data_IF_646358690639
#
_entry.id   IF_646358690639
#
_cell.length_a   1.000
_cell.length_b   1.000
_cell.length_c   1.000
_cell.angle_alpha   90.00
_cell.angle_beta   90.00
_cell.angle_gamma   90.00
#
_symmetry.space_group_name_H-M   'P 1'
#
loop_
_entity.id
_entity.type
_entity.pdbx_description
1 polymer ?
#
# COMPACT_ATOMS: atom_id res chain seq x y z
N UNK A 1 -29.68 -3.34 -4.80
CA UNK A 1 -28.84 -2.70 -6.03
C UNK A 1 -27.80 -2.79 -5.10
N UNK A 2 -27.19 -3.26 -6.34
CA UNK A 2 -25.31 -4.23 -6.91
C UNK A 2 -24.85 -3.26 -6.30
N UNK A 3 -24.31 -3.27 -5.16
CA UNK A 3 -22.89 -2.84 -4.42
C UNK A 3 -21.45 -2.99 -5.44
N UNK A 4 -20.94 -2.14 -5.80
CA UNK A 4 -20.04 -2.12 -7.10
C UNK A 4 -19.06 -3.09 -6.55
N UNK A 5 -18.44 -3.68 -7.23
CA UNK A 5 -17.82 -4.61 -6.66
C UNK A 5 -16.24 -4.04 -7.60
N UNK A 6 -15.43 -3.62 -6.51
CA UNK A 6 -13.43 -3.71 -7.06
C UNK A 6 -12.96 -4.82 -7.25
N UNK A 7 -12.56 -5.00 -8.80
CA UNK A 7 -11.76 -6.43 -9.04
C UNK A 7 -10.67 -5.84 -9.51
N UNK A 8 -9.24 -6.52 -9.45
CA UNK A 8 -7.97 -6.69 -8.73
C UNK A 8 -7.70 -7.50 -10.30
N UNK A 9 -7.05 -7.72 -11.17
CA UNK A 9 -6.38 -8.78 -12.26
C UNK A 9 -5.75 -9.17 -10.95
N UNK A 10 -5.62 -10.50 -11.26
CA UNK A 10 -4.55 -11.26 -10.64
C UNK A 10 -3.12 -11.28 -12.20
N UNK A 11 -2.09 -10.91 -11.59
CA UNK A 11 -1.10 -10.25 -12.71
C UNK A 11 -0.12 -11.74 -12.65
N UNK A 12 1.19 -11.90 -12.81
CA UNK A 12 2.06 -13.26 -13.26
C UNK A 12 2.06 -13.59 -12.08
N UNK A 13 1.94 -15.22 -12.00
CA UNK A 13 2.33 -15.78 -10.95
C UNK A 13 4.05 -15.40 -10.48
N UNK A 14 3.51 -15.13 -8.98
CA UNK A 14 5.05 -15.19 -8.17
C UNK A 14 5.75 -16.06 -8.06
N UNK A 15 6.87 -16.32 -8.27
CA UNK A 15 7.52 -17.33 -7.63
C UNK A 15 8.20 -17.31 -6.33
N UNK A 16 8.93 -18.22 -5.88
CA UNK A 16 9.28 -17.87 -4.04
C UNK A 16 10.03 -16.78 -3.80
N UNK A 17 10.79 -16.07 -3.96
CA UNK A 17 11.44 -14.56 -3.78
C UNK A 17 10.62 -13.65 -4.66
N UNK A 18 9.67 -12.76 -3.20
CA UNK A 18 8.75 -11.88 -3.84
C UNK A 18 9.93 -10.54 -3.13
N UNK A 19 9.82 -10.33 -1.74
CA UNK A 19 10.75 -9.04 -1.38
C UNK A 19 11.53 -9.81 0.02
N UNK A 20 12.24 -9.68 0.51
CA UNK A 20 13.51 -10.26 1.75
C UNK A 20 14.04 -8.51 1.49
N UNK A 21 14.38 -8.21 3.15
CA UNK A 21 15.25 -7.59 3.37
C UNK A 21 15.91 -8.35 4.52
N UNK A 22 17.71 -8.28 4.83
CA UNK A 22 18.81 -8.52 5.10
C UNK A 22 19.20 -7.34 5.91
N UNK A 23 19.67 -7.22 7.43
CA UNK A 23 20.23 -6.32 7.76
C UNK A 23 19.86 -5.11 7.34
N UNK A 24 18.27 -4.22 6.76
CA UNK A 24 19.00 -3.07 6.20
C UNK A 24 18.65 -1.97 7.09
N UNK A 25 19.72 -0.65 6.97
CA UNK A 25 19.74 0.32 7.59
C UNK A 25 19.35 1.26 6.92
N UNK A 26 18.67 2.51 7.38
CA UNK A 26 18.59 3.84 6.39
C UNK A 26 18.54 5.11 7.16
N UNK A 27 19.24 6.30 7.39
CA UNK A 27 19.05 7.34 7.78
C UNK A 27 19.18 8.08 6.87
N UNK A 28 18.24 9.39 7.34
CA UNK A 28 18.32 10.80 6.71
C UNK A 28 19.23 12.08 7.56
N UNK A 29 20.53 12.74 6.97
CA UNK A 29 21.00 13.15 7.91
C UNK A 29 20.93 12.64 9.39
N UNK A 30 20.70 13.38 10.32
CA UNK A 30 21.02 12.59 11.69
C UNK A 30 19.83 11.73 12.33
N UNK A 31 19.08 11.20 11.17
CA UNK A 31 17.69 10.48 11.76
C UNK A 31 17.80 9.75 11.24
N UNK A 32 18.35 7.83 12.48
CA UNK A 32 18.33 6.69 11.36
C UNK A 32 16.83 6.44 11.63
N UNK A 33 15.94 5.64 10.84
CA UNK A 33 14.48 5.54 10.22
C UNK A 33 14.70 4.19 10.52
N UNK A 34 15.65 3.19 10.38
CA UNK A 34 15.46 1.67 10.23
C UNK A 34 17.41 1.01 10.59
N UNK A 35 17.21 0.31 11.23
CA UNK A 35 18.57 -0.58 11.49
C UNK A 35 18.15 -1.83 11.78
N UNK A 36 18.86 -2.78 11.22
CA UNK A 36 18.87 -4.68 11.08
C UNK A 36 17.59 -4.52 10.91
N UNK A 37 17.11 -3.78 10.22
CA UNK A 37 15.54 -4.37 9.86
C UNK A 37 15.78 -5.74 8.76
N UNK A 38 15.20 -7.01 9.27
CA UNK A 38 14.69 -7.98 8.72
C UNK A 38 13.78 -8.43 8.27
N UNK A 39 12.82 -9.08 7.12
CA UNK A 39 11.72 -9.38 6.83
C UNK A 39 12.14 -10.08 5.36
N UNK A 40 10.97 -11.45 5.63
CA UNK A 40 11.07 -12.05 3.78
C UNK A 40 9.24 -11.88 3.48
N UNK A 41 8.69 -11.12 2.97
CA UNK A 41 7.10 -11.23 2.58
C UNK A 41 6.79 -12.48 1.88
N UNK A 42 6.10 -13.69 2.65
CA UNK A 42 5.54 -14.83 2.03
C UNK A 42 4.91 -14.69 0.60
N UNK A 43 4.60 -15.89 -0.70
CA UNK A 43 3.69 -15.60 -1.50
C UNK A 43 2.01 -15.19 -0.79
N UNK A 44 1.65 -14.61 -1.41
CA UNK A 44 -0.25 -14.04 -0.72
C UNK A 44 -0.06 -13.31 0.48
N UNK A 45 1.26 -12.95 0.97
CA UNK A 45 1.28 -12.09 2.18
C UNK A 45 0.70 -10.27 2.08
N UNK A 46 -0.23 -10.33 2.90
CA UNK A 46 -0.60 -8.77 3.65
C UNK A 46 -0.02 -8.76 4.35
N UNK A 47 0.78 -7.43 4.00
CA UNK A 47 1.78 -6.65 5.15
C UNK A 47 1.21 -5.79 5.77
N UNK A 48 0.95 -5.20 6.84
CA UNK A 48 0.41 -4.13 7.29
C UNK A 48 1.51 -2.98 7.47
N UNK A 49 1.99 -2.15 7.21
CA UNK A 49 3.18 -1.52 7.56
C UNK A 49 2.57 -0.28 8.28
N UNK A 50 3.08 -0.29 9.47
CA UNK A 50 2.49 0.50 10.57
C UNK A 50 2.93 1.44 11.45
N UNK A 51 2.88 2.51 11.85
CA UNK A 51 3.84 3.60 12.72
C UNK A 51 3.71 5.21 12.61
N UNK A 52 3.62 5.78 13.35
CA UNK A 52 3.21 7.29 12.80
C UNK A 52 3.99 7.62 11.93
N UNK A 53 3.15 9.08 10.99
CA UNK A 53 3.47 9.75 9.96
C UNK A 53 5.40 10.44 10.44
N UNK A 54 6.25 10.31 9.06
CA UNK A 54 7.61 10.33 9.12
C UNK A 54 8.35 9.54 10.05
N UNK A 55 8.39 8.30 9.87
CA UNK A 55 8.87 6.77 10.55
C UNK A 55 9.84 6.21 9.85
N UNK A 56 9.53 6.54 8.67
CA UNK A 56 10.46 6.08 7.55
C UNK A 56 9.23 4.96 6.48
N UNK A 57 8.14 4.95 6.37
CA UNK A 57 7.46 3.94 5.73
C UNK A 57 7.37 4.67 4.10
N UNK A 58 7.04 5.33 3.96
CA UNK A 58 7.51 5.58 2.71
C UNK A 58 8.76 5.63 1.99
N UNK A 59 9.86 5.53 3.07
CA UNK A 59 11.16 5.30 2.52
C UNK A 59 11.68 3.99 2.00
N UNK A 60 10.56 2.84 3.06
CA UNK A 60 11.16 1.50 2.72
C UNK A 60 10.31 1.40 1.47
N UNK A 61 9.18 2.00 1.22
CA UNK A 61 8.13 1.65 -0.47
C UNK A 61 9.49 2.24 -1.46
N UNK A 62 10.04 3.29 -1.25
CA UNK A 62 11.29 3.80 -2.14
C UNK A 62 12.33 2.50 -2.68
N UNK A 63 12.61 2.38 -1.17
CA UNK A 63 14.07 1.17 -1.07
C UNK A 63 13.25 -0.22 -2.06
N UNK A 64 11.73 -0.48 -2.04
CA UNK A 64 11.75 -1.80 -2.32
C UNK A 64 11.42 -1.34 -4.01
N UNK A 65 11.22 -0.38 -4.73
CA UNK A 65 11.15 0.81 -5.97
C UNK A 65 12.28 0.78 -6.59
N UNK A 66 13.30 1.06 -5.72
CA UNK A 66 15.07 1.26 -6.45
C UNK A 66 14.80 2.61 -6.59
N UNK A 67 14.07 3.73 -6.14
CA UNK A 67 13.84 5.12 -5.91
C UNK A 67 14.89 5.01 -4.66
N UNK A 68 15.51 4.44 -4.04
CA UNK A 68 16.64 4.71 -2.66
C UNK A 68 17.27 3.90 -2.29
N UNK A 69 17.78 4.02 -2.28
CA UNK A 69 19.26 2.91 -2.15
C UNK A 69 19.46 2.68 -0.33
N UNK A 70 19.53 1.59 0.26
CA UNK A 70 19.77 1.26 1.56
C UNK A 70 20.92 1.76 2.02
N UNK A 71 21.50 2.36 3.19
CA UNK A 71 22.58 2.92 3.58
C UNK A 71 23.66 1.41 4.10
N UNK A 72 22.99 0.61 4.11
CA UNK A 72 23.92 -0.51 4.11
C UNK A 72 22.79 -1.89 4.70
N UNK A 73 22.85 -3.21 4.37
CA UNK A 73 22.42 -4.40 4.39
C UNK A 73 22.15 -4.41 2.36
N UNK A 74 20.75 -5.29 2.37
CA UNK A 74 20.59 -5.85 1.04
C UNK A 74 18.61 -6.11 1.36
N UNK A 75 18.16 -5.29 0.17
CA UNK A 75 16.88 -5.89 -0.21
C UNK A 75 16.55 -6.55 -1.67
N UNK A 76 16.37 -7.49 -1.70
CA UNK A 76 15.81 -8.44 -2.66
C UNK A 76 14.64 -8.28 -3.09
N UNK A 77 14.30 -8.04 -4.55
CA UNK A 77 12.94 -8.73 -5.01
C UNK A 77 13.43 -9.24 -6.32
N UNK A 78 12.18 -10.24 -5.82
CA UNK A 78 12.59 -11.32 -7.06
C UNK A 78 11.87 -10.90 -8.27
N UNK A 79 12.85 -11.88 -9.81
CA UNK A 79 12.69 -11.78 -10.43
C UNK A 79 11.36 -11.47 -11.47
N UNK A 80 10.45 -12.12 -10.81
CA UNK A 80 8.62 -12.19 -11.57
C UNK A 80 7.85 -11.12 -10.45
N UNK A 81 8.65 -10.45 -9.84
CA UNK A 81 7.65 -9.49 -9.16
C UNK A 81 7.81 -8.25 -10.10
N UNK A 82 6.41 -7.85 -10.19
CA UNK A 82 5.70 -6.45 -11.27
C UNK A 82 5.29 -5.67 -9.82
N UNK A 83 5.62 -4.70 -9.98
CA UNK A 83 5.36 -3.76 -8.82
C UNK A 83 4.32 -2.61 -9.05
N UNK A 84 3.34 -2.48 -8.82
CA UNK A 84 2.35 -1.30 -8.53
C UNK A 84 2.49 -0.43 -6.95
N UNK A 85 3.03 0.93 -7.64
CA UNK A 85 3.18 1.85 -6.55
C UNK A 85 2.96 3.14 -7.12
N UNK A 86 2.18 4.14 -6.47
CA UNK A 86 1.91 5.43 -6.76
C UNK A 86 2.79 6.31 -6.23
N UNK A 87 4.10 7.06 -6.67
CA UNK A 87 4.72 8.10 -5.95
C UNK A 87 4.03 9.74 -6.74
N UNK A 88 3.34 9.89 -6.05
CA UNK A 88 2.71 11.67 -6.05
C UNK A 88 3.30 12.40 -7.16
N UNK A 89 4.68 12.57 -6.37
CA UNK A 89 5.68 13.67 -6.55
C UNK A 89 6.05 13.25 -8.21
N UNK A 90 5.81 12.19 -8.83
CA UNK A 90 6.23 11.81 -10.33
C UNK A 90 4.89 11.37 -11.47
N UNK A 91 4.19 10.66 -10.72
CA UNK A 91 3.17 10.26 -11.24
C UNK A 91 1.65 11.37 -11.16
N UNK A 92 2.23 11.97 -12.56
CA UNK A 92 1.06 13.21 -12.61
C UNK A 92 -0.34 12.49 -13.94
N UNK A 93 -1.32 13.28 -13.07
CA UNK A 93 -3.06 12.85 -13.88
C UNK A 93 -2.59 13.97 -14.89
N UNK A 94 -3.42 13.58 -15.75
CA UNK A 94 -3.80 14.40 -17.44
C UNK A 94 -5.06 15.62 -16.86
N UNK A 95 -4.70 16.84 -16.45
CA UNK A 95 -5.49 17.01 -15.66
C UNK A 95 -6.64 18.04 -17.06
N UNK A 96 -6.48 17.40 -18.51
CA UNK A 96 -7.65 17.41 -19.61
C UNK A 96 -7.98 17.02 -19.91
N UNK A 97 -8.26 15.28 -19.10
CA UNK A 97 -8.89 14.02 -19.70
C UNK A 97 -10.28 14.51 -18.19
N UNK A 98 -10.95 13.70 -18.49
CA UNK A 98 -12.09 13.65 -17.50
C UNK A 98 -11.76 12.42 -16.80
N UNK A 99 -12.41 11.81 -15.67
CA UNK A 99 -12.06 11.14 -14.93
C UNK A 99 -12.10 9.23 -15.57
N UNK A 100 -13.23 9.07 -16.40
CA UNK A 100 -13.27 7.96 -17.23
C UNK A 100 -12.38 7.75 -18.28
N UNK A 101 -11.85 8.83 -19.05
CA UNK A 101 -10.68 9.07 -19.86
C UNK A 101 -9.75 8.23 -18.83
N UNK A 102 -8.78 8.99 -17.97
CA UNK A 102 -7.45 8.59 -17.63
C UNK A 102 -7.56 7.73 -16.52
N UNK A 103 -8.46 6.80 -15.96
CA UNK A 103 -8.86 5.81 -15.48
C UNK A 103 -8.68 4.38 -17.01
N UNK A 104 -10.05 4.79 -18.03
CA UNK A 104 -10.01 3.48 -18.43
C UNK A 104 -8.68 3.80 -19.82
N UNK A 105 -8.18 4.46 -20.03
CA UNK A 105 -7.59 5.06 -21.24
C UNK A 105 -8.49 4.97 -22.57
N UNK A 106 -9.76 5.05 -22.48
CA UNK A 106 -10.85 5.10 -23.94
C UNK A 106 -10.86 3.95 -23.83
N UNK A 107 -10.84 3.09 -23.33
CA UNK A 107 -11.44 1.69 -23.39
C UNK A 107 -12.71 1.41 -22.99
N UNK A 108 -13.69 0.78 -23.69
CA UNK A 108 -15.10 1.05 -23.83
C UNK A 108 -15.06 -0.65 -22.59
N UNK A 109 -14.25 -1.37 -22.71
CA UNK A 109 -13.97 -2.63 -21.68
C UNK A 109 -12.81 -2.85 -21.12
N UNK A 110 -12.52 -3.36 -19.81
CA UNK A 110 -11.03 -3.43 -18.87
C UNK A 110 -10.83 -5.02 -19.25
N UNK A 111 -9.60 -5.59 -19.77
CA UNK A 111 -9.42 -7.05 -19.13
C UNK A 111 -8.51 -6.77 -18.39
N UNK A 112 -9.61 -7.61 -17.18
CA UNK A 112 -9.03 -8.39 -16.31
C UNK A 112 -8.44 -9.62 -16.29
N UNK A 113 -7.61 -10.13 -16.77
CA UNK A 113 -7.25 -11.47 -16.84
C UNK A 113 -8.16 -12.15 -17.57
N UNK A 114 -9.29 -12.61 -16.65
CA UNK A 114 -10.23 -14.42 -16.74
C UNK A 114 -11.15 -13.11 -17.33
N UNK A 115 -11.64 -12.41 -16.69
CA UNK A 115 -13.34 -11.48 -17.28
C UNK A 115 -12.73 -10.49 -17.52
N UNK A 116 -13.53 -9.87 -18.38
CA UNK A 116 -13.46 -8.72 -19.29
C UNK A 116 -15.02 -7.70 -17.79
N UNK A 117 -14.54 -6.30 -18.34
CA UNK A 117 -15.63 -5.59 -17.53
C UNK A 117 -15.76 -4.44 -17.93
N UNK A 118 -17.20 -3.73 -18.17
CA UNK A 118 -17.09 -2.35 -18.86
C UNK A 118 -15.81 -1.57 -18.16
N UNK A 119 -15.87 -0.43 -18.65
CA UNK A 119 -14.93 0.68 -18.24
C UNK A 119 -15.54 1.16 -16.96
N UNK A 120 -16.77 1.77 -17.65
CA UNK A 120 -17.71 2.43 -16.70
C UNK A 120 -18.33 1.96 -15.15
N UNK A 121 -18.36 0.74 -15.47
CA UNK A 121 -18.88 -0.15 -13.92
C UNK A 121 -17.48 0.10 -13.27
N UNK A 122 -16.44 -0.43 -13.74
CA UNK A 122 -14.75 -0.44 -13.01
C UNK A 122 -14.90 1.69 -12.30
N UNK A 123 -15.19 2.31 -13.29
CA UNK A 123 -14.43 3.50 -12.75
C UNK A 123 -15.70 3.58 -11.57
N UNK A 124 -17.18 3.15 -11.71
CA UNK A 124 -18.34 3.61 -10.87
C UNK A 124 -17.57 2.69 -9.50
N UNK A 125 -17.48 1.72 -9.60
CA UNK A 125 -16.46 0.99 -8.20
C UNK A 125 -15.93 1.91 -6.98
N UNK A 126 -15.02 3.23 -7.52
CA UNK A 126 -14.52 4.11 -7.27
C UNK A 126 -14.97 5.67 -6.74
N UNK A 127 -15.99 4.79 -6.96
CA UNK A 127 -17.03 6.46 -6.62
C UNK A 127 -17.26 7.54 -7.16
N UNK A 128 -16.70 6.87 -8.44
CA UNK A 128 -17.43 8.15 -9.33
C UNK A 128 -18.51 7.67 -10.31
N UNK A 129 -19.35 8.22 -9.49
CA UNK A 129 -20.72 7.71 -10.48
C UNK A 129 -21.45 8.93 -11.42
N UNK A 130 -22.24 8.51 -12.65
CA UNK A 130 -23.18 9.44 -13.62
C UNK A 130 -22.14 10.66 -14.02
N UNK A 131 -22.31 11.32 -13.60
CA UNK A 131 -21.92 12.55 -14.34
C UNK A 131 -20.50 12.83 -13.79
N UNK A 132 -19.86 12.13 -12.52
CA UNK A 132 -18.80 12.26 -12.16
C UNK A 132 -17.81 12.33 -12.98
N UNK A 133 -17.87 11.02 -13.84
CA UNK A 133 -17.44 10.33 -14.62
C UNK A 133 -16.25 11.17 -15.81
N UNK A 134 -17.46 12.41 -16.04
CA UNK A 134 -17.29 13.52 -17.01
C UNK A 134 -16.32 14.50 -16.66
N UNK A 135 -15.95 14.45 -15.29
CA UNK A 135 -15.45 15.65 -14.17
C UNK A 135 -14.12 15.63 -14.82
N UNK A 136 -13.23 17.25 -14.99
CA UNK A 136 -11.89 16.71 -15.53
C UNK A 136 -11.24 17.08 -14.38
N UNK A 137 -10.31 15.94 -14.86
CA UNK A 137 -8.90 15.57 -13.71
C UNK A 137 -8.17 16.52 -12.62
N UNK A 138 -8.20 17.74 -13.83
CA UNK A 138 -7.96 19.53 -13.15
C UNK A 138 -8.90 19.98 -11.95
N UNK A 139 -9.82 19.64 -12.15
CA UNK A 139 -11.10 20.27 -11.13
C UNK A 139 -11.19 19.50 -10.05
N UNK A 140 -10.59 17.89 -9.83
CA UNK A 140 -10.59 16.80 -9.03
C UNK A 140 -10.31 17.40 -6.93
N UNK A 141 -10.65 17.02 -6.11
CA UNK A 141 -10.15 17.57 -4.65
C UNK A 141 -8.95 16.86 -4.70
N UNK A 142 -8.02 16.22 -3.64
CA UNK A 142 -6.96 15.74 -3.53
C UNK A 142 -7.61 14.03 -3.39
N UNK A 143 -8.59 13.63 -2.68
CA UNK A 143 -9.02 12.83 -2.05
C UNK A 143 -9.62 12.25 -3.69
N UNK A 144 -10.27 12.85 -3.95
CA UNK A 144 -10.74 12.44 -5.96
C UNK A 144 -9.61 12.08 -6.24
N UNK A 145 -8.56 12.63 -6.65
CA UNK A 145 -7.78 12.06 -7.39
C UNK A 145 -6.20 10.96 -6.91
N UNK A 146 -6.67 10.89 -5.82
CA UNK A 146 -6.27 9.58 -4.97
C UNK A 146 -6.75 8.57 -5.39
N UNK A 147 -8.82 8.52 -5.61
CA UNK A 147 -8.97 7.56 -6.00
C UNK A 147 -8.83 7.27 -7.76
N UNK A 148 -8.47 8.28 -8.05
CA UNK A 148 -7.91 8.00 -9.49
C UNK A 148 -6.87 6.90 -9.42
N UNK A 149 -5.78 7.67 -8.98
CA UNK A 149 -4.26 6.73 -8.96
C UNK A 149 -4.65 5.46 -8.46
N UNK A 150 -5.33 5.32 -7.29
CA UNK A 150 -5.76 3.60 -7.02
C UNK A 150 -6.47 3.34 -7.86
N UNK A 151 -7.42 3.51 -9.03
CA UNK A 151 -7.99 2.62 -9.69
C UNK A 151 -7.37 2.30 -11.30
N UNK A 152 -6.13 3.27 -11.30
CA UNK A 152 -5.36 2.63 -12.49
C UNK A 152 -3.96 1.84 -12.24
N UNK A 153 -3.75 2.14 -10.77
CA UNK A 153 -3.06 1.65 -10.25
C UNK A 153 -3.69 -0.17 -9.93
N UNK A 154 -4.47 -0.36 -9.82
CA UNK A 154 -5.52 -1.68 -9.38
C UNK A 154 -5.46 -2.28 -10.32
N UNK A 155 -5.54 -1.94 -12.07
CA UNK A 155 -6.13 -2.45 -12.97
C UNK A 155 -4.53 -2.65 -13.60
N UNK A 156 -3.65 -2.11 -13.44
CA UNK A 156 -2.51 -2.42 -13.94
C UNK A 156 -1.87 -3.38 -14.42
N UNK A 157 -2.48 -4.70 -13.49
CA UNK A 157 -2.04 -6.01 -13.58
C UNK A 157 -0.35 -6.68 -13.07
N UNK A 158 -0.12 -5.54 -11.87
CA UNK A 158 0.74 -5.55 -10.83
C UNK A 158 0.45 -6.78 -10.34
N UNK A 159 1.81 -7.84 -9.33
CA UNK A 159 1.33 -8.62 -8.90
C UNK A 159 1.85 -8.50 -7.28
N UNK A 160 2.94 -7.34 -6.74
CA UNK A 160 2.70 -6.74 -5.89
C UNK A 160 2.74 -5.38 -5.55
N UNK A 161 1.50 -5.28 -4.79
CA UNK A 161 1.25 -4.17 -4.60
C UNK A 161 1.49 -2.80 -3.49
N UNK A 162 2.11 -1.68 -3.80
CA UNK A 162 2.75 -0.95 -2.32
C UNK A 162 1.52 0.12 -2.40
N UNK A 163 0.59 0.12 -1.35
CA UNK A 163 -0.34 0.87 -0.88
C UNK A 163 -0.19 1.98 0.10
N UNK A 164 0.03 3.37 -0.06
CA UNK A 164 0.33 4.30 0.92
C UNK A 164 -0.97 5.01 0.94
N UNK A 165 -1.55 4.81 2.44
CA UNK A 165 -3.09 5.24 2.78
C UNK A 165 -4.15 5.11 2.25
N UNK A 166 -4.35 4.12 1.31
CA UNK A 166 -5.04 4.11 0.04
C UNK A 166 -6.73 4.45 0.89
N UNK A 167 -7.08 4.14 2.31
CA UNK A 167 -8.40 4.18 2.51
C UNK A 167 -8.71 5.59 3.16
N UNK A 168 -7.88 6.48 3.03
CA UNK A 168 -7.48 7.86 3.21
C UNK A 168 -9.00 8.38 2.37
N UNK A 169 -9.64 9.39 2.66
CA UNK A 169 -11.11 9.78 1.92
C UNK A 169 -12.22 8.63 1.46
N UNK A 170 -11.74 7.52 1.83
CA UNK A 170 -12.75 6.63 0.90
C UNK A 170 -13.90 6.57 1.81
N UNK A 171 -15.08 6.68 1.01
CA UNK A 171 -16.70 6.22 1.77
C UNK A 171 -16.85 4.92 1.98
N UNK A 172 -17.77 4.72 2.60
CA UNK A 172 -18.04 2.95 3.29
C UNK A 172 -17.91 1.98 2.74
N UNK A 173 -18.59 2.28 1.17
CA UNK A 173 -18.86 1.19 0.19
C UNK A 173 -17.82 1.19 -0.40
N UNK A 174 -17.32 2.35 -0.58
CA UNK A 174 -15.62 2.10 -1.55
C UNK A 174 -14.78 1.56 -0.51
N UNK A 175 -14.68 1.41 0.51
CA UNK A 175 -13.99 0.95 1.75
C UNK A 175 -14.31 -0.80 1.57
N UNK A 176 -15.27 -0.81 1.44
CA UNK A 176 -15.38 -2.05 1.95
C UNK A 176 -14.81 -3.11 0.43
N UNK A 177 -15.90 -2.76 -0.80
CA UNK A 177 -15.02 -2.70 -1.89
C UNK A 177 -13.19 -3.51 -2.08
N UNK A 178 -13.14 -1.88 -1.88
CA UNK A 178 -11.24 -2.39 -1.89
C UNK A 178 -10.62 -3.31 -0.74
N UNK A 179 -11.30 -3.33 0.49
CA UNK A 179 -11.18 -4.70 1.57
C UNK A 179 -11.25 -6.24 1.00
N UNK A 180 -12.72 -6.27 0.31
CA UNK A 180 -13.01 -7.88 -0.39
C UNK A 180 -12.17 -7.91 -1.31
N UNK A 181 -11.79 -6.60 -2.60
CA UNK A 181 -10.73 -7.16 -3.44
C UNK A 181 -9.27 -7.34 -2.85
N UNK A 182 -8.97 -6.76 -1.93
CA UNK A 182 -7.18 -6.89 -1.96
C UNK A 182 -7.18 -7.97 -0.83
N UNK A 183 -8.70 -8.71 -0.12
CA UNK A 183 -8.36 -9.96 0.67
C UNK A 183 -7.90 -11.42 -1.02
N UNK A 184 -8.80 -10.84 -1.76
CA UNK A 184 -8.93 -11.90 -2.81
C UNK A 184 -8.17 -11.92 -3.72
N UNK A 185 -6.82 -10.79 -3.69
CA UNK A 185 -5.63 -10.91 -4.61
C UNK A 185 -4.45 -11.94 -4.60
N UNK A 186 -4.93 -12.37 -5.76
CA UNK A 186 -3.38 -13.27 -5.83
C UNK A 186 -2.16 -13.34 -5.40
N UNK A 187 -1.54 -11.94 -6.01
CA UNK A 187 -0.49 -11.21 -5.47
C UNK A 187 -0.23 -11.29 -4.00
N UNK A 188 1.00 -10.32 -3.76
CA UNK A 188 1.35 -9.77 -2.47
C UNK A 188 0.78 -8.23 -2.42
N UNK A 189 0.26 -7.97 -1.06
CA UNK A 189 0.39 -6.45 -0.78
C UNK A 189 0.88 -5.85 0.71
N UNK A 190 1.45 -4.86 0.44
CA UNK A 190 2.68 -3.95 1.39
C UNK A 190 0.92 -2.51 1.18
N UNK A 191 0.76 -2.52 2.59
CA UNK A 191 -0.24 -1.11 2.69
C UNK A 191 0.12 -0.50 4.20
N UNK A 192 0.35 0.76 4.14
CA UNK A 192 -0.09 1.55 4.90
C UNK A 192 -1.25 2.09 5.35
N UNK A 193 -1.60 2.16 6.54
CA UNK A 193 -2.63 2.73 7.00
C UNK A 193 -2.90 2.90 8.49
N UNK A 194 -3.58 3.95 9.08
CA UNK A 194 -4.02 4.17 10.37
C UNK A 194 -5.26 3.90 10.86
N UNK A 195 -6.17 2.76 9.89
CA UNK A 195 -6.84 2.50 10.40
C UNK A 195 -6.88 0.64 10.76
N UNK A 196 -7.18 0.75 11.91
CA UNK A 196 -6.74 -0.20 12.97
C UNK A 196 -7.62 -1.86 12.13
N UNK A 197 -9.35 -1.18 12.24
CA UNK A 197 -9.97 -2.79 11.77
C UNK A 197 -9.87 -3.08 10.35
N UNK A 198 -9.51 -2.06 9.12
CA UNK A 198 -8.99 -2.76 7.69
C UNK A 198 -7.70 -3.28 7.87
N UNK A 199 -6.87 -3.44 9.02
CA UNK A 199 -5.29 -3.44 9.19
C UNK A 199 -5.93 -5.14 9.63
N UNK A 200 -6.86 -4.92 10.50
CA UNK A 200 -7.00 -6.23 11.35
C UNK A 200 -7.53 -7.41 10.51
N UNK A 201 -8.62 -7.22 9.38
CA UNK A 201 -9.29 -8.05 8.92
C UNK A 201 -8.52 -8.49 7.34
N UNK A 202 -7.53 -7.61 7.20
CA UNK A 202 -6.93 -8.25 5.91
C UNK A 202 -5.36 -8.43 5.94
N UNK A 203 -4.63 -8.03 7.31
CA UNK A 203 -2.95 -7.95 7.56
C UNK A 203 -3.25 -9.89 7.63
N UNK A 204 -2.19 -10.27 7.10
CA UNK A 204 -1.52 -11.75 7.43
C UNK A 204 -0.26 -11.39 7.96
N UNK A 205 0.55 -10.31 7.86
CA UNK A 205 1.67 -10.08 8.49
C UNK A 205 1.89 -8.00 8.86
N UNK A 206 2.50 -8.49 10.32
CA UNK A 206 2.38 -6.25 10.46
C UNK A 206 3.98 -6.19 10.32
N UNK A 207 4.31 -5.14 9.96
CA UNK A 207 5.73 -4.54 9.84
C UNK A 207 5.54 -3.35 10.76
N UNK A 208 6.02 -2.53 11.76
CA UNK A 208 5.91 -1.68 12.72
C UNK A 208 7.24 -0.95 13.81
N UNK A 209 6.73 0.26 12.58
CA UNK A 209 7.59 0.85 13.63
C UNK A 209 7.31 1.60 14.68
N UNK A 210 8.33 1.14 15.79
CA UNK A 210 7.83 0.94 17.33
C UNK A 210 8.99 2.11 17.62
N UNK A 211 9.76 2.62 17.39
CA UNK A 211 10.53 4.23 17.87
C UNK A 211 12.15 3.73 17.51
N UNK A 212 12.82 4.42 18.27
CA UNK A 212 14.21 4.03 18.61
C UNK A 212 14.97 3.12 17.17
N UNK A 213 14.36 3.67 16.25
CA UNK A 213 14.84 3.06 14.98
C UNK A 213 14.60 1.34 14.62
N UNK A 214 13.26 1.11 15.80
CA UNK A 214 13.16 -0.60 15.98
C UNK A 214 11.95 -0.70 14.87
N UNK A 215 12.41 -1.28 13.95
CA UNK A 215 11.15 -1.81 12.86
C UNK A 215 11.02 -3.40 13.32
N UNK A 216 9.55 -3.95 13.51
CA UNK A 216 9.46 -5.13 14.15
C UNK A 216 8.95 -6.25 12.50
N UNK A 217 8.89 -6.89 12.60
CA UNK A 217 8.41 -7.90 11.82
C UNK A 217 7.33 -8.85 12.90
N UNK A 218 6.31 -8.83 12.45
CA UNK A 218 5.59 -10.16 12.98
C UNK A 218 4.27 -10.54 11.78
N UNK A 219 3.97 -11.91 12.58
CA UNK A 219 3.25 -12.94 12.12
C UNK A 219 2.38 -12.64 12.41
N UNK A 220 0.82 -12.56 11.63
CA UNK A 220 -0.14 -12.29 12.49
C UNK A 220 -1.02 -11.24 11.91
N UNK A 221 -2.25 -10.92 12.27
CA UNK A 221 -2.80 -9.45 12.11
C UNK A 221 -2.74 -8.52 13.24
N UNK A 222 -3.51 -7.23 12.97
CA UNK A 222 -3.25 -5.90 13.72
C UNK A 222 -3.53 -6.44 15.54
N UNK A 223 -4.01 -7.07 15.55
CA UNK A 223 -5.15 -7.49 17.15
C UNK A 223 -3.69 -7.92 17.83
N UNK A 224 -3.44 -9.32 16.88
CA UNK A 224 -2.57 -10.17 17.36
C UNK A 224 -1.33 -9.48 17.33
N UNK A 225 -0.85 -8.22 16.67
CA UNK A 225 0.45 -7.70 17.22
C UNK A 225 0.46 -6.88 18.36
N UNK A 226 -0.80 -6.30 18.56
CA UNK A 226 -1.36 -5.39 19.75
C UNK A 226 -0.95 -6.14 21.27
N UNK A 227 -1.29 -7.47 21.13
CA UNK A 227 -1.15 -8.35 22.11
C UNK A 227 0.18 -8.67 22.45
N UNK A 228 0.94 -9.11 21.50
CA UNK A 228 2.52 -9.31 21.62
C UNK A 228 3.11 -8.12 21.92
N UNK A 229 3.12 -6.81 21.76
CA UNK A 229 3.46 -5.50 22.02
C UNK A 229 3.03 -5.29 23.58
N UNK A 230 2.24 -5.67 23.95
CA UNK A 230 1.42 -5.49 25.72
C UNK A 230 2.73 -6.53 25.82
N UNK A 231 2.76 -7.96 25.81
CA UNK A 231 3.63 -8.61 26.62
C UNK A 231 4.95 -8.15 26.35
N UNK A 232 5.64 -7.90 25.27
CA UNK A 232 7.44 -7.37 24.93
C UNK A 232 7.37 -5.80 26.08
N UNK A 233 6.66 -5.16 25.55
CA UNK A 233 6.90 -3.64 26.25
C UNK A 233 5.89 -3.35 27.62
N UNK A 234 5.22 -3.84 28.13
CA UNK A 234 4.10 -3.44 28.70
C UNK A 234 2.86 -2.63 28.57
N UNK A 235 1.48 -2.06 29.03
CA UNK A 235 0.50 -1.79 28.48
C UNK A 235 0.87 -0.44 28.28
N UNK A 236 1.49 0.65 28.93
CA UNK A 236 1.80 1.81 28.49
C UNK A 236 2.86 2.09 27.10
N UNK A 237 3.46 0.95 25.97
CA UNK A 237 3.43 0.75 24.69
C UNK A 237 2.25 1.16 24.21
N UNK A 238 1.44 0.26 24.22
CA UNK A 238 0.21 0.68 23.43
C UNK A 238 -0.51 2.54 23.35
N UNK A 239 -0.03 3.43 24.25
CA UNK A 239 -0.48 4.54 24.02
C UNK A 239 0.08 5.34 23.28
N UNK A 240 -0.43 6.62 22.44
CA UNK A 240 0.23 7.46 21.62
C UNK A 240 1.38 7.93 21.82
N UNK A 241 2.82 7.68 21.55
CA UNK A 241 3.34 8.56 22.24
C UNK A 241 5.03 8.73 20.74
N UNK A 242 5.44 10.37 20.97
CA UNK A 242 6.42 10.60 20.17
C UNK A 242 7.59 9.99 20.02
N UNK A 243 7.47 9.57 18.45
CA UNK A 243 8.78 8.70 18.23
C UNK A 243 9.83 9.12 18.29
N UNK A 244 10.97 8.68 19.20
CA UNK A 244 12.44 8.99 18.69
C UNK A 244 13.21 8.63 18.30
N UNK A 245 13.96 9.64 17.46
CA UNK A 245 14.67 8.45 16.25
C UNK A 245 16.20 8.44 16.93
N UNK A 246 17.11 7.48 17.02
CA UNK A 246 18.26 7.76 17.33
C UNK A 246 19.54 8.45 16.74
N UNK A 247 20.42 9.37 17.43
CA UNK A 247 21.07 10.17 16.56
C UNK A 247 22.52 9.19 15.98
N UNK A 248 22.94 9.79 14.93
CA UNK A 248 23.93 8.95 14.37
C UNK A 248 24.85 9.94 15.45
N UNK A 249 26.07 8.90 15.56
CA UNK A 249 26.78 9.59 16.61
C UNK A 249 27.77 9.94 15.45
N UNK A 250 28.67 10.59 15.18
CA UNK A 250 30.03 11.19 14.90
C UNK A 250 31.34 9.72 15.34
#
# INVERSE_FOLDING_TARGET
PDSAQIIIPAGERLGDLVIEAEGLRKAYGNQLLMEDLNFKVPPGGIVGVIGPNGAGKTTLFRIITGDETPDSGELRVGDTVQLGFVDQSRDTLDANKNVWEEISQGEIEIDLGKRKMQSRAYVGAFNFRGADQQKKVGQLSGGERNRVHLAKMLRSGANVLLLDEPTNDLDIDTLRALEEALSEFAGCILITSHDRWFLDRIATHILAYEGDSQVVWFEGNYEDYEADKRRRLGEASTQPHRIKYKSLTR
#
